data_IF_201516904411
#
_entry.id   IF_201516904411
#
_cell.length_a   1.000
_cell.length_b   1.000
_cell.length_c   1.000
_cell.angle_alpha   90.00
_cell.angle_beta   90.00
_cell.angle_gamma   90.00
#
_symmetry.space_group_name_H-M   'P 1'
#
loop_
_entity.id
_entity.type
_entity.pdbx_description
1 polymer ?
#
# COMPACT_ATOMS: atom_id res chain seq x y z
N UNK A 1 -23.45 -11.68 29.16
CA UNK A 1 -22.27 -11.26 30.04
C UNK A 1 -20.73 -11.74 29.31
N UNK A 2 -20.39 -11.21 29.10
CA UNK A 2 -18.94 -11.63 28.12
C UNK A 2 -17.81 -11.99 28.61
N UNK A 3 -16.76 -12.80 27.86
CA UNK A 3 -15.49 -13.12 28.18
C UNK A 3 -14.65 -12.94 26.66
N UNK A 4 -13.95 -11.60 27.56
CA UNK A 4 -12.62 -11.56 26.75
C UNK A 4 -10.96 -11.92 26.90
N UNK A 5 -11.07 -12.48 26.32
CA UNK A 5 -9.59 -13.67 26.29
C UNK A 5 -8.53 -12.69 25.62
N UNK A 6 -8.15 -11.83 26.64
CA UNK A 6 -6.89 -10.54 26.16
C UNK A 6 -5.95 -11.60 26.14
N UNK A 7 -4.81 -10.77 25.29
CA UNK A 7 -3.12 -11.16 24.91
C UNK A 7 -2.81 -11.06 26.44
N UNK A 8 -1.95 -12.27 26.99
CA UNK A 8 -0.96 -12.70 27.65
C UNK A 8 -0.59 -14.10 27.90
N UNK A 9 0.38 -14.75 27.60
CA UNK A 9 1.38 -15.50 28.44
C UNK A 9 2.41 -15.95 27.02
N UNK A 10 3.54 -15.18 26.95
CA UNK A 10 5.06 -15.82 26.81
C UNK A 10 5.26 -17.29 27.67
N UNK A 11 4.88 -18.23 27.03
CA UNK A 11 5.55 -19.29 27.55
C UNK A 11 6.09 -20.21 26.83
N UNK A 12 7.38 -20.55 26.61
CA UNK A 12 8.57 -20.63 25.74
C UNK A 12 8.01 -22.36 25.51
N UNK A 13 7.64 -22.57 23.77
CA UNK A 13 7.04 -22.84 23.19
C UNK A 13 8.07 -23.17 22.20
N UNK A 14 9.15 -24.05 21.44
CA UNK A 14 10.09 -24.50 20.22
C UNK A 14 9.07 -24.59 19.52
N UNK A 15 8.60 -23.11 18.58
CA UNK A 15 7.52 -23.52 17.62
C UNK A 15 8.61 -23.70 16.41
N UNK A 16 7.92 -25.17 15.52
CA UNK A 16 9.03 -25.68 14.18
C UNK A 16 8.03 -24.88 13.34
N UNK A 17 8.72 -24.01 12.74
CA UNK A 17 8.71 -23.11 11.64
C UNK A 17 8.61 -23.68 10.40
N UNK A 18 7.66 -24.10 9.71
CA UNK A 18 7.84 -24.74 8.21
C UNK A 18 7.34 -23.36 7.60
N UNK A 19 8.46 -22.94 6.77
CA UNK A 19 8.52 -21.79 6.52
C UNK A 19 8.07 -22.06 4.62
N UNK A 20 7.20 -21.32 4.08
CA UNK A 20 7.33 -21.36 2.65
C UNK A 20 7.87 -20.15 1.91
N UNK A 21 9.03 -19.74 1.58
CA UNK A 21 9.60 -18.49 0.96
C UNK A 21 8.97 -18.76 -0.59
N UNK A 22 8.71 -17.59 -1.11
CA UNK A 22 7.75 -16.94 -2.73
C UNK A 22 9.17 -17.05 -3.13
N UNK A 23 9.96 -17.89 -3.04
CA UNK A 23 11.26 -17.63 -4.26
C UNK A 23 12.12 -19.25 -4.10
N UNK A 24 11.34 -20.12 -4.33
CA UNK A 24 11.98 -21.16 -5.12
C UNK A 24 11.07 -22.01 -5.95
N UNK A 25 10.90 -22.54 -7.16
CA UNK A 25 10.20 -23.19 -8.22
C UNK A 25 11.43 -24.12 -8.73
N UNK A 26 12.27 -24.96 -7.95
CA UNK A 26 13.28 -26.19 -8.25
C UNK A 26 13.27 -27.22 -7.35
N UNK A 27 12.72 -27.77 -7.85
CA UNK A 27 12.49 -29.44 -7.24
C UNK A 27 14.19 -29.79 -6.27
N UNK A 28 14.63 -30.18 -5.32
CA UNK A 28 15.47 -30.61 -5.06
C UNK A 28 15.67 -29.59 -3.49
N UNK A 29 15.69 -31.32 -2.25
CA UNK A 29 15.79 -31.04 -0.76
C UNK A 29 17.14 -30.23 -0.94
N UNK A 30 16.91 -28.66 -0.23
CA UNK A 30 18.03 -28.56 0.70
C UNK A 30 17.98 -27.57 1.57
N UNK A 31 17.63 -27.31 2.67
CA UNK A 31 17.42 -26.26 4.03
C UNK A 31 18.73 -25.94 4.32
N UNK A 32 18.97 -24.59 3.69
CA UNK A 32 19.73 -23.77 3.97
C UNK A 32 19.44 -22.79 5.22
N UNK A 33 20.33 -23.47 6.43
CA UNK A 33 19.85 -22.40 7.49
C UNK A 33 20.47 -21.19 7.62
N UNK A 34 20.03 -19.90 7.54
CA UNK A 34 20.55 -18.70 8.04
C UNK A 34 20.08 -18.36 9.24
N UNK A 35 20.97 -17.83 10.23
CA UNK A 35 21.05 -17.29 11.25
C UNK A 35 20.19 -15.63 11.27
N UNK A 36 19.40 -15.55 11.96
CA UNK A 36 18.86 -14.35 12.39
C UNK A 36 19.48 -13.49 12.37
N UNK A 37 20.86 -13.69 12.34
CA UNK A 37 22.07 -12.47 12.35
C UNK A 37 22.56 -12.32 10.78
N UNK A 38 22.33 -13.39 9.72
CA UNK A 38 22.64 -13.05 8.36
C UNK A 38 21.52 -12.18 7.99
N UNK A 39 20.42 -12.34 8.13
CA UNK A 39 19.08 -11.35 7.73
C UNK A 39 19.51 -9.97 8.13
N UNK A 40 19.66 -9.60 9.51
CA UNK A 40 20.03 -8.07 10.01
C UNK A 40 21.21 -7.68 9.34
N UNK A 41 22.66 -8.61 9.05
CA UNK A 41 23.15 -8.17 8.04
C UNK A 41 22.74 -8.03 6.30
N UNK A 42 21.77 -8.54 6.01
CA UNK A 42 21.18 -8.29 4.75
C UNK A 42 20.22 -7.26 4.46
N UNK A 43 19.21 -7.13 5.64
CA UNK A 43 18.94 -5.78 5.86
C UNK A 43 19.43 -4.44 6.02
N UNK A 44 20.62 -4.65 6.31
CA UNK A 44 21.48 -3.39 6.31
C UNK A 44 22.04 -2.84 5.26
N UNK A 45 21.92 -4.18 4.78
CA UNK A 45 22.47 -3.54 3.15
C UNK A 45 21.71 -3.09 2.53
N UNK A 46 20.42 -2.94 2.35
CA UNK A 46 19.65 -2.99 1.13
C UNK A 46 18.43 -1.54 1.48
N UNK A 47 19.03 -0.41 2.23
CA UNK A 47 18.72 0.61 2.49
C UNK A 47 19.86 2.17 2.69
N UNK A 48 20.65 1.75 1.67
CA UNK A 48 21.09 3.25 0.94
C UNK A 48 20.20 3.73 0.01
N UNK A 49 19.69 4.64 0.38
CA UNK A 49 19.01 5.98 -0.29
C UNK A 49 20.42 6.40 -1.32
N UNK A 50 19.87 6.38 -2.36
CA UNK A 50 21.13 6.63 -3.54
C UNK A 50 20.65 7.96 -3.75
N UNK A 51 21.18 9.32 -3.13
CA UNK A 51 21.16 10.25 -3.33
C UNK A 51 21.86 10.82 -4.50
N UNK A 52 21.00 11.68 -5.45
CA UNK A 52 21.67 11.93 -6.81
C UNK A 52 21.45 13.66 -6.86
N UNK A 53 22.62 13.95 -7.48
CA UNK A 53 22.72 15.43 -7.86
C UNK A 53 21.91 15.82 -8.38
N UNK A 54 20.96 17.14 -8.45
CA UNK A 54 19.83 17.24 -9.40
C UNK A 54 20.33 18.41 -10.48
N UNK A 55 21.85 18.32 -10.48
CA UNK A 55 22.65 19.44 -11.33
C UNK A 55 23.44 18.45 -12.29
N UNK A 56 23.63 16.90 -12.13
CA UNK A 56 24.47 16.38 -12.93
C UNK A 56 24.18 14.91 -12.52
N UNK A 57 23.63 14.12 -12.08
CA UNK A 57 22.91 12.95 -11.59
C UNK A 57 23.94 12.07 -10.84
N UNK A 58 25.41 12.39 -10.72
CA UNK A 58 26.46 11.71 -9.90
C UNK A 58 25.73 11.46 -8.49
N UNK A 59 26.02 10.16 -8.26
CA UNK A 59 25.92 10.03 -6.35
C UNK A 59 26.25 10.36 -5.31
N UNK A 60 25.94 11.04 -4.42
CA UNK A 60 26.17 12.03 -3.50
C UNK A 60 26.10 11.12 -2.47
N UNK A 61 27.50 10.54 -1.62
CA UNK A 61 27.73 9.18 -0.64
C UNK A 61 27.74 10.09 0.43
N UNK A 62 27.62 11.66 0.75
CA UNK A 62 27.06 12.26 2.00
C UNK A 62 26.40 12.91 1.66
N UNK A 63 24.91 12.75 2.77
CA UNK A 63 23.77 13.02 2.53
C UNK A 63 24.02 14.65 3.45
N UNK A 64 25.26 14.95 4.22
CA UNK A 64 25.31 16.21 4.94
C UNK A 64 26.17 17.01 4.02
N UNK A 65 26.58 16.76 2.65
CA UNK A 65 27.52 17.88 2.13
C UNK A 65 26.42 18.92 1.34
N UNK A 66 27.03 20.10 0.94
CA UNK A 66 26.86 21.60 0.89
C UNK A 66 26.74 21.49 -0.49
N UNK A 67 27.77 21.06 -1.18
CA UNK A 67 27.99 20.70 -2.49
C UNK A 67 28.26 19.29 -3.01
N UNK A 68 27.84 19.36 -4.37
CA UNK A 68 28.42 17.94 -5.23
C UNK A 68 29.92 17.78 -5.76
N UNK A 69 30.04 16.58 -4.86
CA UNK A 69 31.74 16.72 -5.36
C UNK A 69 32.25 16.38 -6.77
N UNK A 70 31.28 16.55 -7.88
CA UNK A 70 31.28 15.79 -9.12
C UNK A 70 31.44 17.59 -10.05
N UNK A 71 30.08 18.16 -9.98
CA UNK A 71 30.02 19.26 -10.92
C UNK A 71 30.47 20.59 -9.76
N UNK A 72 30.69 20.56 -8.56
CA UNK A 72 30.85 21.68 -8.21
C UNK A 72 29.90 22.61 -7.57
N UNK A 73 28.68 22.51 -7.92
CA UNK A 73 27.34 23.15 -7.53
C UNK A 73 26.95 23.36 -6.41
N UNK A 74 26.19 24.33 -5.62
CA UNK A 74 25.82 23.81 -4.25
C UNK A 74 24.39 23.14 -4.59
N UNK A 75 24.06 22.39 -3.39
CA UNK A 75 23.01 21.52 -3.26
C UNK A 75 21.83 22.48 -2.60
N UNK A 76 20.71 22.42 -3.06
CA UNK A 76 19.58 22.92 -2.20
C UNK A 76 20.02 22.60 -0.94
N UNK A 77 19.33 23.35 0.19
CA UNK A 77 19.16 23.06 1.45
C UNK A 77 17.61 23.09 2.05
N UNK A 78 17.09 22.63 2.67
CA UNK A 78 16.16 22.92 4.06
C UNK A 78 16.40 22.76 5.04
N UNK A 79 16.40 24.29 4.84
CA UNK A 79 17.00 25.26 6.44
C UNK A 79 15.82 24.82 7.42
N UNK A 80 16.61 24.42 8.91
CA UNK A 80 16.35 24.20 10.13
C UNK A 80 14.86 23.43 10.05
N UNK A 81 14.60 22.00 10.59
CA UNK A 81 13.32 21.83 11.05
C UNK A 81 12.76 22.14 12.18
N UNK A 82 11.91 23.45 11.84
CA UNK A 82 10.69 23.55 13.09
C UNK A 82 10.46 23.36 14.43
N UNK A 83 11.11 21.85 14.32
CA UNK A 83 10.79 21.18 15.48
C UNK A 83 12.72 21.06 16.37
N UNK A 84 13.35 20.91 15.85
CA UNK A 84 14.48 20.44 16.59
C UNK A 84 15.44 21.71 15.79
N UNK A 85 15.45 22.13 14.74
CA UNK A 85 16.43 23.53 14.58
C UNK A 85 17.72 23.05 13.77
N UNK A 86 17.65 21.51 13.31
CA UNK A 86 18.57 20.89 12.93
C UNK A 86 18.44 21.48 11.33
N UNK A 87 19.24 21.99 10.52
CA UNK A 87 19.29 21.49 9.28
C UNK A 87 19.16 20.28 8.92
N UNK A 88 18.17 20.43 7.05
CA UNK A 88 18.14 18.80 6.58
C UNK A 88 18.67 18.77 5.05
N UNK A 89 18.97 17.77 4.99
CA UNK A 89 19.32 17.54 3.55
C UNK A 89 18.43 17.39 2.71
N UNK A 90 18.30 17.98 1.36
CA UNK A 90 17.23 18.54 0.91
C UNK A 90 16.19 16.99 -0.15
N UNK A 91 16.58 15.94 0.50
CA UNK A 91 16.18 14.54 0.10
C UNK A 91 15.28 13.83 0.78
N UNK A 92 14.36 14.32 2.57
CA UNK A 92 14.14 13.90 3.20
C UNK A 92 12.41 14.20 3.42
N UNK A 93 11.50 13.83 3.47
CA UNK A 93 10.14 14.17 3.64
C UNK A 93 9.77 14.00 5.32
N UNK A 94 10.70 14.13 5.65
CA UNK A 94 10.82 13.65 7.18
C UNK A 94 11.76 14.14 7.80
N UNK A 95 12.06 14.84 9.26
CA UNK A 95 12.98 15.11 9.75
C UNK A 95 14.19 13.86 10.66
N UNK A 96 14.82 13.64 9.73
CA UNK A 96 16.12 12.29 10.50
C UNK A 96 16.66 12.19 11.72
N UNK A 97 16.28 13.79 12.24
CA UNK A 97 16.91 13.91 13.57
C UNK A 97 15.73 13.86 14.59
N UNK A 98 14.64 14.18 14.86
CA UNK A 98 13.47 14.01 15.54
C UNK A 98 11.94 13.75 14.96
N UNK A 99 11.98 13.00 13.42
CA UNK A 99 10.75 12.40 12.50
C UNK A 99 9.38 13.44 12.52
N UNK A 100 10.04 14.60 12.63
CA UNK A 100 9.00 15.75 12.16
C UNK A 100 8.53 15.21 10.76
N UNK A 101 7.14 15.74 10.22
CA UNK A 101 6.58 15.67 9.07
C UNK A 101 7.15 17.14 7.94
N UNK A 102 6.67 16.57 6.42
CA UNK A 102 6.76 18.01 5.59
C UNK A 102 6.33 19.08 5.91
N UNK A 103 5.75 18.82 6.52
CA UNK A 103 4.98 20.47 7.47
C UNK A 103 6.01 21.13 8.75
N UNK A 104 6.39 20.35 9.04
CA UNK A 104 7.72 20.67 9.88
C UNK A 104 9.03 21.07 9.11
N UNK A 105 8.94 20.96 7.81
CA UNK A 105 10.64 20.87 7.49
C UNK A 105 10.52 21.28 6.31
N UNK A 106 9.30 21.62 5.61
CA UNK A 106 9.24 22.21 4.12
C UNK A 106 8.90 24.07 4.55
N UNK A 107 9.96 24.72 3.43
CA UNK A 107 9.36 26.13 3.43
C UNK A 107 8.11 26.28 2.87
N UNK A 108 7.37 27.80 3.74
CA UNK A 108 5.95 27.94 3.19
C UNK A 108 5.86 28.28 1.26
N UNK A 109 7.01 28.31 0.68
CA UNK A 109 6.59 28.46 -0.94
C UNK A 109 6.35 26.89 -1.15
N UNK A 110 7.32 25.96 -0.63
CA UNK A 110 6.80 24.60 -1.41
C UNK A 110 6.01 23.45 -0.40
N UNK A 111 5.60 24.20 0.41
CA UNK A 111 4.06 23.88 1.47
C UNK A 111 3.10 24.15 0.82
N UNK A 112 3.03 25.69 -0.15
CA UNK A 112 2.29 26.34 -1.10
C UNK A 112 1.84 25.63 -1.87
N UNK A 113 3.00 25.39 -2.54
CA UNK A 113 2.92 24.54 -4.12
C UNK A 113 2.61 23.19 -3.80
N UNK A 114 2.58 22.57 -2.80
CA UNK A 114 2.54 21.01 -2.42
C UNK A 114 1.09 20.93 -2.29
N UNK A 115 0.30 22.17 -1.12
CA UNK A 115 -1.09 22.33 -1.17
C UNK A 115 -2.04 22.83 -2.55
N UNK A 116 -0.92 23.25 -3.03
CA UNK A 116 -1.97 23.90 -4.05
C UNK A 116 -2.31 22.37 -5.19
N UNK A 117 -1.25 21.71 -5.39
CA UNK A 117 -1.37 20.55 -6.18
C UNK A 117 -2.71 19.19 -4.87
N UNK A 118 -2.39 19.19 -4.12
CA UNK A 118 -3.50 18.90 -3.14
C UNK A 118 -4.73 19.41 -3.35
N UNK A 119 -4.91 20.28 -3.60
CA UNK A 119 -6.23 21.02 -3.44
C UNK A 119 -6.65 21.40 -5.07
N UNK A 120 -5.65 21.32 -6.13
CA UNK A 120 -6.27 20.96 -7.37
C UNK A 120 -6.61 19.42 -7.85
N UNK A 121 -6.12 18.48 -7.08
CA UNK A 121 -6.49 16.72 -7.11
C UNK A 121 -7.30 16.84 -5.85
N UNK A 122 -8.09 17.87 -5.87
CA UNK A 122 -9.50 17.71 -4.54
C UNK A 122 -10.32 16.96 -4.58
N UNK A 123 -10.74 16.50 -3.62
CA UNK A 123 -11.42 15.18 -2.59
C UNK A 123 -12.69 15.32 -3.60
N UNK A 124 -13.09 15.54 -4.99
CA UNK A 124 -14.38 15.40 -5.33
C UNK A 124 -15.07 14.03 -5.61
N UNK A 125 -15.37 13.42 -4.09
CA UNK A 125 -15.93 12.32 -4.16
C UNK A 125 -17.40 12.30 -4.71
N UNK A 126 -17.58 11.59 -5.70
CA UNK A 126 -18.75 11.59 -6.94
C UNK A 126 -19.67 10.00 -5.96
N UNK A 127 -20.53 10.19 -6.45
CA UNK A 127 -21.20 8.92 -6.24
C UNK A 127 -21.66 8.49 -7.49
N UNK A 128 -21.38 6.69 -7.24
CA UNK A 128 -21.92 6.29 -8.74
C UNK A 128 -22.56 5.11 -8.53
N UNK A 129 -23.81 5.24 -8.72
CA UNK A 129 -25.11 4.04 -8.87
C UNK A 129 -25.27 3.00 -9.69
N UNK A 130 -24.13 1.88 -9.50
CA UNK A 130 -24.88 0.93 -10.35
C UNK A 130 -26.00 0.22 -11.05
N UNK A 131 -26.49 0.73 -12.24
CA UNK A 131 -27.50 0.11 -12.08
C UNK A 131 -28.10 -1.04 -12.45
N UNK A 132 -27.53 -2.04 -12.44
CA UNK A 132 -27.61 -3.81 -12.70
C UNK A 132 -28.11 -4.06 -10.81
N UNK A 133 -27.74 -3.13 -9.46
CA UNK A 133 -27.92 -3.72 -8.55
C UNK A 133 -28.72 -2.44 -7.67
N UNK A 134 -29.02 -1.32 -7.88
CA UNK A 134 -29.06 -0.20 -7.25
C UNK A 134 -28.03 0.51 -6.11
N UNK A 135 -27.19 -0.20 -6.11
CA UNK A 135 -25.97 0.23 -5.15
C UNK A 135 -25.11 1.49 -5.65
N UNK A 136 -25.46 2.14 -4.54
CA UNK A 136 -24.39 3.54 -5.10
C UNK A 136 -23.27 3.41 -4.13
N UNK A 137 -22.08 3.48 -5.05
CA UNK A 137 -20.71 3.35 -4.38
C UNK A 137 -19.97 4.67 -4.71
N UNK A 138 -19.76 5.07 -3.54
CA UNK A 138 -18.57 6.14 -3.75
C UNK A 138 -17.21 6.48 -4.43
N UNK A 139 -16.96 7.29 -5.35
CA UNK A 139 -15.52 7.43 -5.91
C UNK A 139 -14.92 8.70 -5.30
N UNK A 140 -13.76 8.86 -6.00
CA UNK A 140 -12.48 9.41 -6.09
C UNK A 140 -11.55 9.70 -7.16
N UNK A 141 -11.49 11.11 -7.23
CA UNK A 141 -10.34 11.20 -7.98
C UNK A 141 -9.26 11.79 -7.11
N UNK A 142 -8.36 10.96 -7.70
CA UNK A 142 -7.12 10.80 -7.77
C UNK A 142 -6.08 11.41 -9.20
N UNK A 143 -4.94 12.56 -8.76
CA UNK A 143 -4.73 13.24 -10.19
C UNK A 143 -5.65 13.17 -11.04
N UNK A 144 -5.09 11.75 -11.99
CA UNK A 144 -5.93 12.27 -13.36
C UNK A 144 -6.72 10.98 -13.43
N UNK A 145 -7.03 10.13 -12.34
CA UNK A 145 -7.69 9.18 -11.96
C UNK A 145 -8.95 8.91 -11.13
N UNK A 146 -9.98 8.48 -12.14
CA UNK A 146 -11.40 8.39 -11.21
C UNK A 146 -11.35 7.12 -10.44
N UNK A 147 -11.02 6.66 -9.20
CA UNK A 147 -11.32 5.67 -8.71
C UNK A 147 -12.65 5.04 -7.81
N UNK A 148 -12.89 3.76 -7.68
CA UNK A 148 -13.97 3.81 -6.21
C UNK A 148 -13.11 3.98 -4.84
N UNK A 149 -14.14 4.59 -4.21
CA UNK A 149 -13.62 4.69 -2.94
C UNK A 149 -14.11 3.12 -1.81
N UNK A 150 -14.55 2.48 -2.72
CA UNK A 150 -15.06 1.14 -1.51
C UNK A 150 -15.25 0.35 -2.43
N UNK A 151 -15.17 -1.17 -1.94
CA UNK A 151 -14.77 -2.50 -2.73
C UNK A 151 -16.23 -2.64 -3.38
N UNK A 152 -16.30 -3.00 -4.45
CA UNK A 152 -17.28 -3.51 -5.52
C UNK A 152 -17.85 -4.80 -4.28
N UNK A 153 -19.46 -4.88 -4.40
CA UNK A 153 -20.31 -5.74 -3.72
C UNK A 153 -21.40 -5.99 -4.39
N UNK A 154 -21.22 -6.14 -5.95
CA UNK A 154 -22.14 -6.88 -6.99
C UNK A 154 -22.15 -8.17 -6.99
N UNK A 155 -23.04 -8.92 -6.83
CA UNK A 155 -23.88 -10.03 -6.54
C UNK A 155 -23.24 -11.08 -8.23
N UNK A 156 -22.00 -11.57 -7.88
CA UNK A 156 -21.74 -12.92 -9.10
C UNK A 156 -21.74 -14.18 -8.74
N UNK A 157 -22.70 -15.15 -9.27
CA UNK A 157 -22.10 -16.36 -8.98
C UNK A 157 -21.07 -16.93 -8.04
N UNK A 158 -20.89 -17.34 -6.95
CA UNK A 158 -19.80 -17.64 -6.44
C UNK A 158 -19.13 -16.63 -5.94
N UNK A 159 -19.08 -15.44 -5.60
CA UNK A 159 -18.22 -14.51 -5.01
C UNK A 159 -19.38 -14.44 -3.75
N UNK A 160 -17.83 -14.19 -2.61
CA UNK A 160 -18.64 -13.96 -1.29
C UNK A 160 -17.92 -12.95 -0.36
N UNK A 161 -18.41 -12.73 0.68
CA UNK A 161 -17.55 -11.81 1.73
C UNK A 161 -16.80 -12.55 2.20
N UNK A 162 -15.72 -11.98 3.33
CA UNK A 162 -15.29 -12.48 3.79
C UNK A 162 -15.72 -13.55 4.86
N UNK A 163 -15.78 -14.96 5.27
CA UNK A 163 -16.75 -15.99 5.81
C UNK A 163 -17.90 -15.73 5.33
N UNK A 164 -18.41 -15.78 4.69
CA UNK A 164 -19.47 -15.39 3.98
C UNK A 164 -20.50 -14.41 4.94
N UNK A 165 -19.88 -13.98 5.56
CA UNK A 165 -20.74 -12.78 6.86
C UNK A 165 -21.15 -11.80 6.02
N UNK A 166 -22.21 -11.45 6.23
CA UNK A 166 -23.06 -10.31 5.76
C UNK A 166 -22.62 -8.93 5.99
N UNK A 167 -22.16 -8.46 7.25
CA UNK A 167 -21.87 -7.93 7.86
C UNK A 167 -20.39 -7.48 7.23
N UNK A 168 -19.43 -8.47 6.94
CA UNK A 168 -18.56 -8.25 6.03
C UNK A 168 -18.45 -7.69 5.14
N UNK A 169 -19.67 -7.94 3.94
CA UNK A 169 -20.33 -7.31 3.03
C UNK A 169 -19.98 -6.13 3.14
N UNK A 170 -20.71 -5.72 3.99
CA UNK A 170 -21.13 -4.17 4.34
C UNK A 170 -19.99 -3.62 4.46
N UNK A 171 -19.28 -3.71 5.08
CA UNK A 171 -18.48 -3.41 5.80
C UNK A 171 -17.00 -3.03 4.48
N UNK A 172 -16.69 -4.44 3.62
CA UNK A 172 -15.46 -4.83 2.97
C UNK A 172 -16.08 -5.08 1.40
N UNK A 173 -17.05 -4.88 1.09
CA UNK A 173 -17.65 -5.82 -0.25
C UNK A 173 -17.26 -7.18 -0.08
N UNK A 174 -17.54 -7.55 -1.69
CA UNK A 174 -17.04 -8.98 -1.60
C UNK A 174 -15.77 -9.61 -2.35
N UNK A 175 -15.63 -10.71 -2.12
CA UNK A 175 -14.10 -11.49 -2.62
C UNK A 175 -14.49 -11.89 -3.49
N UNK A 176 -13.43 -11.98 -4.56
CA UNK A 176 -14.00 -12.81 -6.40
C UNK A 176 -13.04 -13.05 -6.67
N UNK A 177 -12.70 -14.19 -7.45
CA UNK A 177 -11.84 -14.58 -8.32
C UNK A 177 -11.65 -14.00 -9.69
N UNK A 178 -10.32 -14.01 -10.25
CA UNK A 178 -10.00 -13.12 -11.13
C UNK A 178 -10.97 -12.84 -12.25
N UNK A 179 -11.68 -14.24 -13.08
CA UNK A 179 -12.88 -14.10 -13.74
C UNK A 179 -13.94 -13.89 -13.04
N UNK A 180 -14.53 -13.96 -12.03
CA UNK A 180 -15.90 -12.98 -11.41
C UNK A 180 -15.02 -12.03 -10.79
N UNK A 181 -14.21 -11.24 -11.24
CA UNK A 181 -13.72 -9.91 -11.05
C UNK A 181 -13.73 -8.70 -12.26
N UNK A 182 -13.33 -9.63 -13.29
CA UNK A 182 -13.89 -8.91 -14.92
C UNK A 182 -15.54 -8.63 -14.73
N UNK A 183 -16.49 -9.99 -14.36
CA UNK A 183 -17.80 -10.05 -14.56
C UNK A 183 -18.56 -9.08 -13.44
N UNK A 184 -18.01 -8.40 -12.40
CA UNK A 184 -18.56 -8.03 -11.18
C UNK A 184 -17.62 -6.16 -11.56
N UNK A 185 -17.04 -6.04 -12.18
CA UNK A 185 -16.60 -4.82 -12.72
C UNK A 185 -18.49 -3.92 -13.29
N UNK A 186 -18.75 -2.19 -13.04
CA UNK A 186 -19.77 -2.21 -13.59
C UNK A 186 -19.31 -1.61 -15.06
N UNK A 187 -20.54 -1.10 -16.44
CA UNK A 187 -20.32 -0.74 -17.10
C UNK A 187 -19.85 1.09 -17.00
N UNK A 188 -18.91 1.53 -17.87
CA UNK A 188 -17.92 2.51 -17.29
C UNK A 188 -17.09 2.40 -16.60
N UNK A 189 -16.78 1.47 -15.85
CA UNK A 189 -15.73 1.08 -15.06
C UNK A 189 -14.70 0.24 -15.82
N UNK A 190 -13.49 -0.51 -15.23
CA UNK A 190 -12.71 -1.44 -15.52
C UNK A 190 -11.64 -1.77 -14.41
N UNK A 191 -11.43 -2.93 -14.29
CA UNK A 191 -10.23 -3.57 -13.63
C UNK A 191 -9.03 -2.32 -13.82
N UNK A 192 -8.22 -2.38 -12.88
CA UNK A 192 -7.09 -0.92 -12.73
C UNK A 192 -6.17 -2.17 -13.60
N UNK A 193 -5.01 -1.64 -14.66
CA UNK A 193 -3.95 -2.09 -15.06
C UNK A 193 -2.72 -1.70 -14.21
N UNK A 194 -1.77 -2.60 -14.42
CA UNK A 194 -0.80 -2.33 -13.70
C UNK A 194 0.14 -0.85 -13.75
N UNK A 195 -0.16 -0.17 -15.03
CA UNK A 195 0.05 0.96 -15.29
C UNK A 195 -1.41 2.16 -14.30
N UNK A 196 -1.94 1.85 -14.11
CA UNK A 196 -2.86 2.68 -13.51
C UNK A 196 -2.09 2.73 -11.92
N UNK A 197 -1.94 1.74 -11.31
CA UNK A 197 -1.50 1.46 -10.37
C UNK A 197 0.19 2.37 -9.93
N UNK A 198 0.83 2.40 -10.78
CA UNK A 198 1.78 2.98 -11.34
C UNK A 198 1.75 4.54 -11.25
N UNK A 199 0.93 4.89 -11.59
CA UNK A 199 0.36 6.57 -12.13
C UNK A 199 -0.21 6.73 -10.37
N UNK A 200 -1.15 6.34 -9.96
CA UNK A 200 -1.26 6.68 -8.35
C UNK A 200 0.03 6.53 -7.67
N UNK A 201 0.55 5.43 -7.39
CA UNK A 201 1.83 5.77 -6.86
C UNK A 201 2.78 6.65 -6.57
N UNK A 202 2.92 7.07 -8.48
CA UNK A 202 3.49 8.18 -8.08
C UNK A 202 3.04 9.51 -8.17
N UNK A 203 1.68 9.47 -8.38
CA UNK A 203 0.93 11.02 -8.21
C UNK A 203 0.74 10.67 -6.19
N UNK A 204 0.84 9.81 -5.70
CA UNK A 204 0.78 9.94 -4.16
C UNK A 204 2.45 10.29 -3.80
N UNK A 205 3.26 9.63 -4.01
CA UNK A 205 4.69 10.40 -3.86
C UNK A 205 4.95 11.81 -4.04
N UNK A 206 4.95 12.00 -4.61
CA UNK A 206 4.64 13.15 -5.69
C UNK A 206 4.18 14.89 -5.23
N UNK A 207 2.85 14.35 -4.58
CA UNK A 207 1.69 14.86 -4.45
C UNK A 207 1.87 15.40 -2.60
N UNK A 208 2.57 14.21 -1.58
CA UNK A 208 2.42 13.80 -0.24
C UNK A 208 3.78 13.96 0.25
N UNK A 209 4.66 13.12 -0.39
CA UNK A 209 5.92 12.93 -0.38
C UNK A 209 5.64 10.88 0.40
N UNK A 210 4.90 10.92 0.74
CA UNK A 210 4.55 9.72 1.28
C UNK A 210 4.55 8.30 0.01
N UNK A 211 5.34 7.75 0.64
CA UNK A 211 4.38 5.87 -0.13
C UNK A 211 3.33 5.54 -0.46
N UNK A 212 2.86 5.43 -1.47
CA UNK A 212 1.39 4.93 -1.63
C UNK A 212 0.65 3.70 -0.45
N UNK A 213 1.13 3.34 0.39
CA UNK A 213 0.71 2.57 1.39
C UNK A 213 0.08 3.19 2.49
N UNK A 214 1.09 4.55 2.84
CA UNK A 214 0.59 5.24 3.90
C UNK A 214 -0.12 6.24 3.49
N UNK A 215 -0.21 6.29 2.42
CA UNK A 215 -1.50 7.52 1.86
C UNK A 215 -2.77 6.99 1.28
N UNK A 216 -2.83 5.74 0.77
CA UNK A 216 -4.21 5.26 0.75
C UNK A 216 -4.70 4.70 1.37
N UNK A 217 -3.81 4.06 2.74
CA UNK A 217 -4.84 3.36 3.70
C UNK A 217 -5.61 3.94 4.08
N UNK A 218 -6.62 3.05 4.21
CA UNK A 218 -7.44 3.85 5.27
C UNK A 218 -6.92 4.09 6.55
N UNK A 219 -7.34 4.95 7.79
CA UNK A 219 -6.68 5.42 9.29
C UNK A 219 -6.22 3.89 9.76
N UNK A 220 -6.39 3.96 11.39
CA UNK A 220 -6.28 3.00 12.34
C UNK A 220 -7.82 1.96 12.23
N UNK A 221 -8.63 2.40 11.08
CA UNK A 221 -9.88 1.36 11.11
C UNK A 221 -9.35 0.10 10.73
N UNK A 222 -10.12 -1.21 11.99
CA UNK A 222 -9.68 -2.09 10.98
C UNK A 222 -8.64 -3.06 11.03
N UNK A 223 -7.07 -2.51 10.84
CA UNK A 223 -6.21 -2.77 10.57
C UNK A 223 -5.30 -3.30 11.87
N UNK A 224 -4.83 -4.11 11.94
CA UNK A 224 -4.11 -5.20 12.89
C UNK A 224 -3.23 -4.28 13.61
N UNK A 225 -2.95 -3.93 14.77
CA UNK A 225 -2.39 -3.25 15.70
C UNK A 225 -0.93 -3.63 15.56
N UNK A 226 -0.79 -5.21 16.14
CA UNK A 226 0.65 -5.70 16.23
C UNK A 226 0.07 -7.33 15.53
N UNK A 227 1.40 -7.45 14.85
CA UNK A 227 1.12 -8.62 13.95
C UNK A 227 2.55 -9.58 14.16
N UNK A 228 2.77 -10.65 14.03
CA UNK A 228 4.33 -11.50 14.14
C UNK A 228 5.30 -10.24 13.25
N UNK A 229 4.98 -10.02 12.16
CA UNK A 229 6.00 -8.96 11.72
C UNK A 229 6.12 -7.63 11.31
N UNK A 230 5.71 -7.26 13.01
CA UNK A 230 6.27 -5.85 13.21
C UNK A 230 4.34 -5.06 14.02
N UNK A 231 4.31 -3.98 14.02
CA UNK A 231 3.42 -2.96 14.79
C UNK A 231 2.82 -2.22 13.46
N UNK A 232 1.52 -1.54 13.53
CA UNK A 232 1.10 -1.38 12.06
C UNK A 232 1.64 0.18 12.26
N UNK A 233 1.55 0.53 10.83
CA UNK A 233 1.72 1.69 9.89
C UNK A 233 0.46 2.30 9.93
N UNK A 234 0.32 3.20 10.82
CA UNK A 234 -0.96 4.02 10.24
C UNK A 234 -0.91 4.56 8.98
N UNK A 235 -2.10 4.42 7.98
CA UNK A 235 -3.00 5.31 6.96
C UNK A 235 -3.05 6.65 7.60
N UNK A 236 -2.91 7.21 6.10
CA UNK A 236 -3.23 8.68 6.45
C UNK A 236 -4.73 8.84 5.27
N UNK A 237 -5.35 7.78 5.13
CA UNK A 237 -6.06 8.46 3.79
C UNK A 237 -5.87 9.60 2.92
N UNK A 238 -5.13 10.30 2.36
CA UNK A 238 -4.69 11.27 2.42
C UNK A 238 -5.92 11.89 0.96
N UNK A 239 -6.06 10.89 0.26
CA UNK A 239 -7.08 11.23 -0.70
C UNK A 239 -8.53 10.62 -0.61
N UNK A 240 -8.74 9.85 -0.03
CA UNK A 240 -9.49 9.16 0.24
C UNK A 240 -10.30 7.58 -0.71
N UNK A 241 -8.89 7.05 -0.79
CA UNK A 241 -9.17 5.73 -1.65
C UNK A 241 -9.91 4.75 -0.68
N UNK A 242 -9.53 5.12 1.21
CA UNK A 242 -9.81 4.05 1.77
C UNK A 242 -9.44 2.86 1.67
N UNK A 243 -8.15 2.53 1.62
CA UNK A 243 -8.48 0.96 1.56
C UNK A 243 -8.41 0.20 2.66
N UNK A 244 -9.09 -0.96 2.74
CA UNK A 244 -9.23 -1.29 4.04
C UNK A 244 -8.58 -2.85 3.92
N UNK A 245 -8.45 -3.55 5.31
CA UNK A 245 -8.11 -5.28 4.78
C UNK A 245 -8.91 -6.04 5.00
N UNK A 246 -9.48 -6.42 3.96
CA UNK A 246 -10.12 -7.39 3.83
C UNK A 246 -9.89 -8.83 3.36
N UNK A 247 -8.77 -8.83 3.93
CA UNK A 247 -8.11 -10.06 3.50
C UNK A 247 -8.57 -10.88 2.27
N UNK A 248 -8.57 -12.10 2.26
CA UNK A 248 -8.58 -13.09 0.86
C UNK A 248 -9.42 -14.45 0.88
N UNK A 249 -9.66 -14.88 0.12
CA UNK A 249 -9.93 -16.89 0.31
C UNK A 249 -8.71 -17.10 -0.88
N UNK A 250 -8.09 -18.10 -0.32
CA UNK A 250 -7.76 -19.05 -1.30
C UNK A 250 -7.86 -19.79 -2.15
N UNK A 251 -7.74 -20.61 -2.81
CA UNK A 251 -7.95 -21.47 -4.09
C UNK A 251 -8.72 -22.85 -2.93
N UNK A 252 -7.99 -23.10 -2.29
CA UNK A 252 -9.20 -23.73 -0.86
C UNK A 252 -10.05 -23.32 -0.37
N UNK A 253 -10.31 -22.54 -1.01
CA UNK A 253 -11.54 -21.98 0.10
C UNK A 253 -10.99 -21.53 1.48
N UNK A 254 -9.92 -21.35 1.72
CA UNK A 254 -9.79 -21.09 3.14
C UNK A 254 -9.66 -19.41 3.08
N UNK A 255 -10.39 -18.78 3.72
CA UNK A 255 -10.08 -17.82 4.37
C UNK A 255 -8.82 -17.13 5.41
N UNK A 256 -8.02 -16.16 5.04
CA UNK A 256 -6.91 -15.55 5.55
C UNK A 256 -6.79 -14.02 5.91
N UNK A 257 -6.02 -13.51 6.71
CA UNK A 257 -5.37 -12.47 6.31
C UNK A 257 -6.37 -11.04 6.71
N UNK A 258 -7.56 -11.15 6.92
CA UNK A 258 -8.19 -10.14 7.25
C UNK A 258 -7.93 -9.18 8.55
N UNK A 259 -8.07 -8.16 8.36
CA UNK A 259 -7.10 -6.96 9.20
C UNK A 259 -5.97 -7.01 9.26
N UNK A 260 -5.22 -7.58 8.29
CA UNK A 260 -3.41 -7.73 8.18
C UNK A 260 -3.41 -7.50 6.78
N UNK A 261 -4.34 -7.51 5.74
CA UNK A 261 -4.06 -6.78 4.27
C UNK A 261 -5.02 -6.65 3.66
N UNK A 262 -4.85 -5.92 2.54
CA UNK A 262 -5.89 -5.64 1.74
C UNK A 262 -5.43 -6.09 -0.02
N UNK A 263 -6.09 -6.46 -0.78
CA UNK A 263 -5.76 -7.13 -1.86
C UNK A 263 -6.81 -6.45 -3.24
N UNK A 264 -5.73 -6.07 -4.35
CA UNK A 264 -6.49 -5.68 -5.29
C UNK A 264 -6.19 -6.47 -6.39
N UNK A 265 -7.60 -6.99 -7.21
CA UNK A 265 -6.87 -7.59 -8.91
C UNK A 265 -6.81 -6.16 -9.27
N UNK A 266 -5.57 -6.64 -10.54
CA UNK A 266 -5.28 -6.06 -11.81
C UNK A 266 -6.35 -6.58 -12.89
N UNK A 267 -6.34 -5.90 -14.05
CA UNK A 267 -6.85 -7.07 -14.69
C UNK A 267 -5.51 -7.54 -16.04
N UNK A 268 -4.64 -7.93 -15.51
CA UNK A 268 -3.38 -8.35 -15.89
C UNK A 268 -3.23 -10.23 -16.12
N UNK A 269 -2.79 -10.56 -16.85
CA UNK A 269 -2.71 -12.10 -16.40
C UNK A 269 -1.62 -12.13 -16.71
N UNK A 270 -0.79 -12.99 -15.66
CA UNK A 270 0.35 -12.96 -15.80
C UNK A 270 0.81 -14.78 -16.17
N UNK A 271 0.02 -15.67 -16.59
CA UNK A 271 0.05 -17.21 -17.18
C UNK A 271 -1.38 -17.47 -16.97
N UNK A 272 -1.71 -18.77 -17.46
CA UNK A 272 -2.71 -19.45 -17.43
C UNK A 272 -3.57 -19.30 -16.27
N UNK A 273 -2.68 -20.10 -14.95
CA UNK A 273 -2.97 -20.15 -13.84
C UNK A 273 -3.10 -18.90 -12.49
N UNK A 274 -2.27 -18.26 -13.15
CA UNK A 274 -2.33 -16.59 -12.06
C UNK A 274 -2.54 -14.92 -12.81
N UNK A 275 -2.94 -14.57 -12.27
CA UNK A 275 -3.28 -12.98 -12.63
C UNK A 275 -2.64 -12.24 -11.50
N UNK A 276 -2.22 -11.11 -12.00
CA UNK A 276 -1.67 -9.98 -11.13
C UNK A 276 -2.54 -9.29 -9.83
N UNK A 277 -1.84 -8.74 -8.63
CA UNK A 277 -3.09 -8.06 -7.92
C UNK A 277 -1.50 -7.09 -7.14
N UNK A 278 -2.58 -6.18 -6.34
CA UNK A 278 -1.71 -5.33 -5.68
C UNK A 278 -2.00 -5.63 -3.98
N UNK A 279 -1.30 -5.35 -3.13
CA UNK A 279 -1.71 -5.35 -1.90
C UNK A 279 -0.94 -4.44 -1.00
N UNK A 280 -1.83 -4.19 0.23
CA UNK A 280 -1.41 -3.14 1.35
C UNK A 280 -1.44 -4.16 2.66
N UNK A 281 -0.49 -3.57 3.20
CA UNK A 281 -0.07 -4.63 4.84
C UNK A 281 0.04 -3.66 6.07
N UNK A 282 0.04 -4.21 7.03
CA UNK A 282 -0.75 -2.98 7.82
C UNK A 282 1.16 -2.65 8.88
N UNK A 283 1.72 -3.30 8.38
CA UNK A 283 3.35 -3.17 8.87
C UNK A 283 4.18 -2.38 7.97
N UNK A 284 3.64 -2.39 6.71
CA UNK A 284 4.32 -1.79 5.68
C UNK A 284 4.15 -0.44 4.69
N UNK A 285 4.72 0.61 4.38
CA UNK A 285 4.13 1.55 3.31
C UNK A 285 3.89 1.62 1.70
N UNK A 286 4.73 0.14 1.40
CA UNK A 286 4.59 -0.02 -0.23
C UNK A 286 3.49 -0.33 -0.49
N UNK A 287 2.62 -0.39 -1.85
CA UNK A 287 1.50 -1.03 -2.16
C UNK A 287 2.48 -2.13 -2.93
N UNK A 288 2.50 -3.09 -2.74
CA UNK A 288 3.35 -3.84 -3.27
C UNK A 288 2.66 -4.92 -4.31
N UNK A 289 3.26 -5.37 -5.76
CA UNK A 289 3.09 -6.16 -6.40
C UNK A 289 2.71 -7.34 -6.41
N UNK A 290 1.98 -8.53 -6.35
CA UNK A 290 2.49 -10.03 -6.42
C UNK A 290 1.61 -10.31 -7.35
N UNK A 291 1.94 -11.82 -7.87
CA UNK A 291 0.64 -12.58 -8.33
C UNK A 291 0.17 -13.79 -7.95
N UNK A 292 -1.19 -14.00 -8.08
CA UNK A 292 -2.12 -15.68 -7.64
C UNK A 292 -2.52 -16.38 -8.02
N UNK A 293 -3.07 -17.23 -7.95
CA UNK A 293 -3.72 -18.61 -8.65
C UNK A 293 -5.05 -17.56 -8.89
N UNK A 294 -5.57 -17.64 -10.13
CA UNK A 294 -6.90 -16.76 -10.99
C UNK A 294 -8.14 -17.10 -9.87
N UNK A 295 -8.09 -18.52 -8.90
CA UNK A 295 -9.12 -19.13 -8.37
C UNK A 295 -8.95 -18.54 -6.47
N UNK A 296 -7.84 -17.83 -6.23
CA UNK A 296 -7.93 -16.77 -5.16
C UNK A 296 -8.97 -15.58 -4.80
N UNK A 297 -9.76 -15.33 -4.26
CA UNK A 297 -10.44 -14.53 -4.53
C UNK A 297 -10.25 -13.18 -3.51
N UNK A 298 -9.95 -12.48 -4.10
CA UNK A 298 -9.39 -10.55 -3.32
C UNK A 298 -10.42 -9.31 -3.76
N UNK A 299 -10.73 -8.32 -3.07
CA UNK A 299 -11.52 -7.42 -3.44
C UNK A 299 -11.39 -7.35 -4.70
N UNK A 300 -12.45 -5.86 -5.37
CA UNK A 300 -12.27 -5.36 -6.54
C UNK A 300 -12.33 -3.73 -6.19
N UNK A 301 -11.21 -3.14 -6.44
CA UNK A 301 -11.70 -1.71 -6.75
C UNK A 301 -11.29 -0.70 -7.79
N UNK A 302 -11.84 -0.88 -8.34
CA UNK A 302 -12.42 -0.28 -9.86
C UNK A 302 -12.03 1.19 -10.27
N UNK A 303 -11.40 1.22 -11.44
CA UNK A 303 -11.28 2.56 -11.83
C UNK A 303 -12.08 3.04 -13.57
N UNK A 304 -12.61 4.35 -13.35
CA UNK A 304 -13.41 4.78 -14.23
C UNK A 304 -12.90 4.96 -16.23
N UNK A 305 -13.38 4.42 -16.85
CA UNK A 305 -12.84 4.49 -18.00
C UNK A 305 -13.02 5.78 -18.56
N UNK A 306 -12.00 6.49 -19.17
CA UNK A 306 -11.88 7.95 -19.88
C UNK A 306 -12.42 7.54 -21.60
#
# INVERSE_FOLDING_TARGET
MGCHFGCDRLKKSIIWVIYFSPLDFFGGKHIIFLSIDAFKKSAQELEKIMILCPNCYAEITDATTHFCMNCKKALPLIKGCKKCHKDISFNFNYCPHCGANNQDILPPEKLEELNRIASEANKVSSEFTDPRDGRTYKTVIIGNQEWMAENLAFVVEGANPYNNSSEKATTYGLLYTWEQAKLAVPEGFRLPTREDFVELENFCQKSTGLQAGTALKSNTEHWCETGMLGTRIPGQDSFGFKALPAGSQSSLKVFNYLNNYAYFWTDEEKDQEKAYFRHLSYYNETFAELSSNKNCKFSVRAIKIK
#
